data_IF_260261147629
#
_entry.id   IF_260261147629
#
_cell.length_a   1.000
_cell.length_b   1.000
_cell.length_c   1.000
_cell.angle_alpha   90.00
_cell.angle_beta   90.00
_cell.angle_gamma   90.00
#
_symmetry.space_group_name_H-M   'P 1'
#
loop_
_entity.id
_entity.type
_entity.pdbx_description
1 polymer ?
#
# COMPACT_ATOMS: atom_id res chain seq x y z
N UNK A 1 -18.20 10.08 -6.22
CA UNK A 1 -18.72 9.39 -5.01
C UNK A 1 -17.68 9.98 -3.47
N UNK A 2 -18.21 10.79 -2.57
CA UNK A 2 -17.35 10.95 -1.74
C UNK A 2 -16.30 10.22 -1.09
N UNK A 3 -15.19 9.99 -0.69
CA UNK A 3 -14.26 9.14 -0.10
C UNK A 3 -15.08 8.73 0.83
N UNK A 4 -15.14 8.95 1.97
CA UNK A 4 -15.82 8.67 2.99
C UNK A 4 -16.95 7.50 2.92
N UNK A 5 -17.56 7.55 1.92
CA UNK A 5 -18.64 6.96 1.02
C UNK A 5 -18.11 5.55 0.70
N UNK A 6 -17.00 5.94 -0.23
CA UNK A 6 -16.54 5.02 -0.94
C UNK A 6 -15.98 4.07 0.20
N UNK A 7 -15.25 4.60 1.10
CA UNK A 7 -14.29 4.01 2.20
C UNK A 7 -15.65 3.13 2.99
N UNK A 8 -16.73 3.48 3.13
CA UNK A 8 -17.69 2.51 3.85
C UNK A 8 -18.27 1.74 2.92
N UNK A 9 -18.31 1.72 1.46
CA UNK A 9 -19.16 0.92 0.74
C UNK A 9 -18.26 -0.26 0.22
N UNK A 10 -17.11 0.03 0.65
CA UNK A 10 -15.58 -1.13 0.37
C UNK A 10 -15.16 -1.77 1.66
N UNK A 11 -15.76 -1.30 2.71
CA UNK A 11 -15.00 -1.95 3.56
C UNK A 11 -15.79 -3.43 3.40
N UNK A 12 -14.98 -4.56 4.22
CA UNK A 12 -15.04 -5.95 3.90
C UNK A 12 -16.76 -6.18 5.12
N UNK A 13 -17.82 -7.17 4.53
CA UNK A 13 -18.69 -6.98 5.24
C UNK A 13 -19.29 -7.42 6.48
N UNK A 14 -17.88 -7.85 7.38
CA UNK A 14 -18.04 -8.00 8.76
C UNK A 14 -17.16 -7.24 9.46
N UNK A 15 -17.25 -5.96 8.71
CA UNK A 15 -16.73 -4.93 8.99
C UNK A 15 -17.90 -3.74 10.01
N UNK A 16 -17.24 -3.36 11.44
CA UNK A 16 -18.31 -2.69 11.82
C UNK A 16 -18.59 -1.12 11.10
N UNK A 17 -19.77 -0.53 10.77
CA UNK A 17 -20.28 0.43 10.31
C UNK A 17 -20.14 1.44 11.12
N UNK A 18 -19.36 2.57 10.72
CA UNK A 18 -19.25 4.17 11.03
C UNK A 18 -20.40 4.21 12.05
N UNK A 19 -20.20 4.60 13.36
CA UNK A 19 -21.60 5.12 13.87
C UNK A 19 -21.63 6.47 13.16
N UNK A 20 -22.98 6.80 13.49
CA UNK A 20 -23.42 8.58 13.33
C UNK A 20 -22.79 9.76 13.03
N UNK A 21 -21.65 9.50 14.53
CA UNK A 21 -20.97 11.21 14.66
C UNK A 21 -19.76 10.34 14.28
N UNK A 22 -19.39 9.39 13.76
CA UNK A 22 -17.74 8.83 13.09
C UNK A 22 -18.16 9.47 11.26
N UNK A 23 -19.35 8.80 10.56
CA UNK A 23 -20.08 9.57 9.56
C UNK A 23 -19.53 10.83 9.06
N UNK A 24 -19.86 11.69 10.21
CA UNK A 24 -20.01 13.03 9.95
C UNK A 24 -19.06 13.78 10.68
N UNK A 25 -18.03 13.24 11.07
CA UNK A 25 -16.62 13.42 10.93
C UNK A 25 -15.83 13.07 9.49
N UNK A 26 -15.98 12.12 9.34
CA UNK A 26 -15.51 11.54 7.99
C UNK A 26 -16.01 12.31 6.53
N UNK A 27 -17.45 12.79 6.70
CA UNK A 27 -17.91 13.86 5.80
C UNK A 27 -17.53 15.43 5.56
N UNK A 28 -16.85 15.70 7.16
CA UNK A 28 -15.85 17.25 6.77
C UNK A 28 -14.38 16.84 6.14
N UNK A 29 -14.28 15.31 6.20
CA UNK A 29 -12.70 15.15 5.72
C UNK A 29 -12.86 15.32 4.00
N UNK A 30 -13.79 14.91 3.81
CA UNK A 30 -14.57 14.89 2.28
C UNK A 30 -14.27 16.57 1.61
N UNK A 31 -14.28 17.60 1.91
CA UNK A 31 -14.29 18.96 1.32
C UNK A 31 -12.81 18.88 1.46
N UNK A 32 -11.50 17.93 1.39
CA UNK A 32 -10.70 17.93 1.72
C UNK A 32 -10.01 17.08 0.35
N UNK A 33 -10.48 16.11 0.13
CA UNK A 33 -10.00 14.93 -0.08
C UNK A 33 -11.01 14.77 -2.14
N UNK A 34 -10.11 14.83 -3.20
CA UNK A 34 -11.04 14.85 -4.27
C UNK A 34 -10.74 13.48 -4.99
N UNK A 35 -11.71 12.56 -4.76
CA UNK A 35 -11.92 11.14 -5.13
C UNK A 35 -11.80 11.05 -6.24
N UNK A 36 -11.76 12.11 -7.44
CA UNK A 36 -11.77 12.21 -8.91
C UNK A 36 -10.28 12.24 -9.26
N UNK A 37 -9.67 13.68 -8.64
CA UNK A 37 -8.64 14.01 -8.75
C UNK A 37 -7.23 12.37 -8.28
N UNK A 38 -8.06 11.85 -7.21
CA UNK A 38 -7.12 10.79 -6.79
C UNK A 38 -7.31 9.70 -7.41
N UNK A 39 -8.53 9.47 -8.12
CA UNK A 39 -8.71 8.26 -9.25
C UNK A 39 -7.76 8.50 -10.38
N UNK A 40 -8.10 9.67 -10.72
CA UNK A 40 -7.06 10.29 -12.08
C UNK A 40 -5.65 10.36 -11.91
N UNK A 41 -4.90 10.47 -10.82
CA UNK A 41 -3.33 10.56 -10.12
C UNK A 41 -3.65 8.59 -10.47
N UNK A 42 -4.12 7.75 -10.23
CA UNK A 42 -3.79 6.39 -10.28
C UNK A 42 -3.92 5.89 -11.74
N UNK A 43 -4.66 6.00 -12.29
CA UNK A 43 -4.34 6.19 -13.58
C UNK A 43 -3.43 6.79 -14.75
N UNK A 44 -3.03 7.78 -14.19
CA UNK A 44 -1.85 8.63 -14.76
C UNK A 44 -0.58 8.37 -14.63
N UNK A 45 -0.31 7.20 -13.93
CA UNK A 45 1.13 6.32 -14.06
C UNK A 45 1.97 6.05 -15.09
N UNK A 46 1.70 6.34 -16.11
CA UNK A 46 1.89 6.00 -18.02
C UNK A 46 3.82 5.83 -17.60
N UNK A 47 4.42 4.68 -17.57
CA UNK A 47 6.18 4.37 -17.12
C UNK A 47 6.41 3.94 -15.50
N UNK A 48 5.53 4.55 -15.06
CA UNK A 48 5.39 4.04 -13.40
C UNK A 48 5.36 2.56 -12.88
N UNK A 49 4.38 2.00 -13.87
CA UNK A 49 4.55 0.54 -13.68
C UNK A 49 5.91 -0.50 -13.79
N UNK A 50 6.28 -1.25 -12.95
CA UNK A 50 7.14 -1.83 -13.25
C UNK A 50 6.28 -3.55 -13.29
N UNK A 51 6.40 -4.05 -13.96
CA UNK A 51 5.50 -5.49 -14.49
C UNK A 51 6.49 -6.58 -13.77
N UNK A 52 6.21 -7.73 -13.38
CA UNK A 52 6.86 -8.90 -13.11
C UNK A 52 7.85 -9.59 -13.98
N UNK A 53 7.93 -9.50 -15.03
CA UNK A 53 8.96 -9.45 -16.14
C UNK A 53 10.06 -8.69 -16.28
N UNK A 54 10.41 -7.06 -15.93
CA UNK A 54 10.66 -6.16 -15.65
C UNK A 54 11.17 -6.43 -14.65
N UNK A 55 11.01 -6.93 -13.57
CA UNK A 55 11.26 -7.71 -12.18
C UNK A 55 12.23 -8.42 -12.08
N UNK A 56 12.32 -9.94 -13.12
CA UNK A 56 13.24 -11.00 -13.25
C UNK A 56 13.85 -10.70 -14.15
N UNK A 57 14.03 -9.39 -14.79
CA UNK A 57 14.82 -8.89 -15.90
C UNK A 57 16.07 -7.98 -15.05
N UNK A 58 15.87 -7.85 -13.76
CA UNK A 58 16.79 -7.08 -12.87
C UNK A 58 18.07 -7.60 -12.56
N UNK A 59 19.14 -7.32 -13.17
CA UNK A 59 20.72 -7.92 -13.08
C UNK A 59 21.63 -7.67 -12.39
N UNK A 60 21.22 -6.29 -11.79
CA UNK A 60 21.96 -5.60 -10.67
C UNK A 60 21.72 -6.43 -9.14
N UNK A 61 22.97 -6.16 -7.99
CA UNK A 61 22.18 -6.97 -6.58
C UNK A 61 21.29 -5.80 -6.62
N UNK A 62 20.00 -6.40 -6.07
CA UNK A 62 18.96 -5.79 -5.37
C UNK A 62 17.99 -6.05 -3.92
N UNK A 63 18.29 -4.86 -3.49
CA UNK A 63 17.44 -5.33 -2.00
C UNK A 63 16.15 -4.64 -1.92
N UNK A 64 15.02 -5.51 -1.57
CA UNK A 64 13.79 -5.04 -1.30
C UNK A 64 13.48 -5.39 0.51
N UNK A 65 13.31 -4.38 0.65
CA UNK A 65 13.34 -3.80 2.71
C UNK A 65 11.82 -3.42 2.90
N UNK A 66 11.07 -3.98 3.13
CA UNK A 66 9.58 -4.00 3.41
C UNK A 66 9.21 -4.04 4.88
N UNK A 67 8.50 -3.71 5.78
CA UNK A 67 7.12 -3.85 6.98
C UNK A 67 6.71 -5.13 6.91
N UNK A 68 6.67 -6.12 8.12
CA UNK A 68 6.57 -7.36 8.29
C UNK A 68 4.95 -7.17 8.82
N UNK A 69 4.54 -5.73 8.71
CA UNK A 69 3.09 -5.75 9.30
C UNK A 69 2.39 -4.80 8.61
N UNK A 70 3.06 -4.82 7.28
CA UNK A 70 2.49 -4.52 5.76
C UNK A 70 1.71 -5.07 5.13
N UNK A 71 2.05 -5.66 3.93
CA UNK A 71 1.58 -7.40 3.39
C UNK A 71 2.62 -8.30 3.55
N UNK A 72 2.61 -9.15 4.28
CA UNK A 72 3.48 -10.08 4.77
C UNK A 72 2.48 -11.01 3.88
N UNK A 73 1.87 -11.87 3.25
CA UNK A 73 1.40 -12.64 2.55
C UNK A 73 1.98 -12.54 1.05
N UNK A 74 1.39 -11.09 0.84
CA UNK A 74 2.40 -11.01 -0.68
C UNK A 74 3.80 -11.08 -0.88
N UNK A 75 4.68 -10.68 0.51
CA UNK A 75 6.26 -10.64 0.14
C UNK A 75 6.99 -11.93 0.15
N UNK A 76 5.59 -13.00 1.06
CA UNK A 76 6.36 -14.66 0.82
C UNK A 76 6.03 -15.06 -0.42
N UNK A 77 4.66 -14.48 -1.09
CA UNK A 77 4.68 -15.14 -2.57
C UNK A 77 5.81 -14.55 -3.77
N UNK A 78 6.11 -13.17 -3.43
CA UNK A 78 7.14 -12.05 -3.89
C UNK A 78 8.56 -13.15 -4.20
N UNK A 79 8.66 -13.63 -3.05
CA UNK A 79 10.82 -14.40 -2.79
C UNK A 79 10.34 -15.60 -3.69
N UNK A 80 8.86 -16.34 -3.68
CA UNK A 80 9.38 -17.09 -4.38
C UNK A 80 9.21 -17.42 -6.44
N UNK A 81 8.49 -15.62 -6.40
CA UNK A 81 8.22 -14.92 -7.90
C UNK A 81 9.77 -14.39 -8.82
N UNK A 82 10.73 -13.89 -7.79
CA UNK A 82 11.73 -12.93 -7.69
C UNK A 82 12.74 -13.65 -7.05
N UNK A 83 13.48 -14.79 -7.34
CA UNK A 83 14.67 -15.63 -6.98
C UNK A 83 15.66 -14.33 -7.18
N UNK A 84 15.91 -13.50 -7.86
CA UNK A 84 16.93 -12.77 -8.49
C UNK A 84 17.33 -11.66 -7.96
N UNK A 85 16.38 -11.23 -6.26
CA UNK A 85 16.18 -10.16 -5.62
C UNK A 85 16.38 -10.79 -4.08
N UNK A 86 17.27 -10.13 -3.40
CA UNK A 86 16.96 -10.34 -1.77
C UNK A 86 16.11 -9.09 -1.06
N UNK A 87 15.54 -9.72 0.30
CA UNK A 87 14.64 -9.21 0.56
C UNK A 87 14.57 -9.56 2.03
N UNK A 88 14.25 -8.10 2.45
CA UNK A 88 14.78 -8.25 4.00
C UNK A 88 13.34 -7.34 4.64
N UNK A 89 13.21 -8.08 6.05
CA UNK A 89 11.94 -7.59 6.72
C UNK A 89 12.26 -6.72 7.71
N UNK A 90 11.50 -5.90 8.15
CA UNK A 90 12.02 -5.12 9.16
C UNK A 90 10.54 -5.64 10.16
N UNK A 91 10.78 -6.33 11.00
CA UNK A 91 9.33 -6.91 11.74
C UNK A 91 8.90 -5.89 12.57
N UNK A 92 7.63 -6.26 12.45
CA UNK A 92 6.17 -5.33 13.57
C UNK A 92 6.66 -3.76 12.61
N UNK A 93 7.01 -3.63 11.61
CA UNK A 93 6.90 -2.49 11.17
C UNK A 93 5.91 -2.21 10.19
N UNK A 94 4.87 -1.41 9.86
CA UNK A 94 3.66 -1.72 9.08
C UNK A 94 4.70 -0.76 7.56
N UNK A 95 3.89 -0.30 6.41
CA UNK A 95 4.06 0.73 5.34
C UNK A 95 4.79 1.56 5.70
N UNK A 96 4.17 3.06 6.53
CA UNK A 96 4.97 3.94 6.83
C UNK A 96 5.90 4.03 8.03
N UNK A 97 5.59 3.00 8.85
CA UNK A 97 6.32 3.17 9.92
C UNK A 97 7.89 2.44 9.80
N UNK A 98 8.15 1.47 8.46
CA UNK A 98 9.49 0.56 7.96
C UNK A 98 10.60 1.78 7.58
N UNK A 99 10.43 2.87 6.98
CA UNK A 99 11.02 3.87 6.60
C UNK A 99 11.71 4.67 7.72
N UNK A 100 10.91 4.68 8.85
CA UNK A 100 11.86 5.43 10.14
C UNK A 100 11.95 4.04 11.51
N UNK A 101 12.17 3.11 10.90
CA UNK A 101 13.19 2.34 12.31
C UNK A 101 14.58 2.23 11.53
N UNK A 102 15.57 2.02 12.39
CA UNK A 102 16.97 2.25 12.11
C UNK A 102 17.31 0.80 11.07
N UNK A 103 16.74 -0.10 11.15
CA UNK A 103 16.83 -1.31 9.91
C UNK A 103 17.01 -0.83 8.84
N UNK A 104 15.82 0.07 8.40
CA UNK A 104 15.65 0.79 7.03
C UNK A 104 16.96 0.93 6.21
N UNK A 105 18.27 2.07 6.69
CA UNK A 105 19.29 2.48 6.29
C UNK A 105 20.39 1.35 6.65
N UNK A 106 20.57 0.04 7.30
CA UNK A 106 21.17 -0.79 7.49
C UNK A 106 21.40 -1.98 6.68
#
# INVERSE_FOLDING_TARGET
MPLSEAMIASAPPDWPKPASQQREMMKRRDAGQDSIALGAETVSHEGLWVDDNQLRAISVPTLVIYGGNDHAAFYAKAKSRFPNLQFKTIEGASHGSAMQRPQFLA
#
